data_IF_178705047001
#
_entry.id   IF_178705047001
#
_cell.length_a   1.000
_cell.length_b   1.000
_cell.length_c   1.000
_cell.angle_alpha   90.00
_cell.angle_beta   90.00
_cell.angle_gamma   90.00
#
_symmetry.space_group_name_H-M   'P 1'
#
loop_
_entity.id
_entity.type
_entity.pdbx_description
1 polymer ?
#
# COMPACT_ATOMS: atom_id res chain seq x y z
N UNK A 1 -8.28 -27.50 -14.86
CA UNK A 1 -8.70 -25.78 -14.82
C UNK A 1 -7.64 -25.21 -15.87
N UNK A 2 -8.07 -24.31 -17.28
CA UNK A 2 -6.78 -23.12 -17.31
C UNK A 2 -5.80 -22.13 -16.43
N UNK A 3 -4.89 -22.46 -16.99
CA UNK A 3 -3.68 -22.01 -15.70
C UNK A 3 -3.85 -20.11 -15.87
N UNK A 4 -4.31 -19.56 -14.79
CA UNK A 4 -4.33 -18.33 -14.49
C UNK A 4 -3.14 -17.63 -14.59
N UNK A 5 -2.84 -15.97 -15.26
CA UNK A 5 -2.05 -15.41 -14.92
C UNK A 5 -2.19 -14.29 -13.77
N UNK A 6 -1.02 -14.44 -12.69
CA UNK A 6 -0.93 -14.52 -11.54
C UNK A 6 -0.77 -12.23 -11.37
N UNK A 7 -2.02 -11.99 -10.63
CA UNK A 7 -1.59 -10.48 -10.75
C UNK A 7 -1.79 -9.93 -9.35
N UNK A 8 -0.66 -9.23 -8.60
CA UNK A 8 -0.49 -8.76 -7.14
C UNK A 8 -0.60 -7.44 -7.00
N UNK A 9 -1.75 -6.46 -6.51
CA UNK A 9 -1.59 -4.92 -5.96
C UNK A 9 -1.34 -4.88 -4.71
N UNK A 10 0.32 -4.29 -4.64
CA UNK A 10 0.61 -3.64 -3.47
C UNK A 10 -0.22 -2.54 -2.98
N UNK A 11 -0.57 -2.91 -1.87
CA UNK A 11 -1.04 -1.73 -0.87
C UNK A 11 0.02 -1.34 -0.30
N UNK A 12 0.60 -0.46 -0.53
CA UNK A 12 1.59 0.28 0.78
C UNK A 12 1.09 -0.40 2.35
N UNK A 13 2.47 -0.66 2.95
CA UNK A 13 2.67 -1.00 4.25
C UNK A 13 1.38 -2.19 4.85
N UNK A 14 1.19 -3.06 3.43
CA UNK A 14 0.81 -4.27 3.66
C UNK A 14 1.82 -5.48 3.34
N UNK A 15 2.90 -5.13 3.86
CA UNK A 15 3.87 -6.28 3.74
C UNK A 15 4.51 -6.54 2.07
N UNK A 16 4.86 -5.21 1.11
CA UNK A 16 5.25 -5.64 0.18
C UNK A 16 6.17 -5.90 -0.41
N UNK A 17 7.48 -5.70 0.63
CA UNK A 17 8.58 -6.06 0.17
C UNK A 17 8.69 -7.69 0.52
N UNK A 18 8.30 -8.25 1.40
CA UNK A 18 8.01 -9.91 1.58
C UNK A 18 7.25 -10.44 0.77
N UNK A 19 6.38 -9.88 0.47
CA UNK A 19 5.49 -10.40 -0.68
C UNK A 19 6.02 -10.28 -2.18
N UNK A 20 6.56 -9.57 -2.79
CA UNK A 20 7.87 -9.32 -4.16
C UNK A 20 8.74 -10.50 -3.76
N UNK A 21 9.65 -11.21 -3.06
CA UNK A 21 10.30 -11.91 -2.47
C UNK A 21 9.84 -13.19 -2.17
N UNK A 22 8.40 -13.42 -1.85
CA UNK A 22 7.72 -14.62 -1.90
C UNK A 22 7.21 -15.27 -3.04
N UNK A 23 6.70 -13.96 -3.89
CA UNK A 23 6.50 -14.17 -5.95
C UNK A 23 7.12 -14.81 -6.79
N UNK A 24 8.60 -14.47 -6.02
CA UNK A 24 9.55 -15.17 -7.20
C UNK A 24 9.47 -16.43 -7.21
N UNK A 25 10.02 -17.06 -8.49
CA UNK A 25 10.39 -16.40 -9.36
C UNK A 25 9.19 -15.85 -10.63
N UNK A 26 7.86 -16.05 -9.98
CA UNK A 26 6.58 -16.06 -10.47
C UNK A 26 6.03 -14.81 -11.20
N UNK A 27 6.47 -13.72 -10.45
CA UNK A 27 6.40 -12.12 -10.48
C UNK A 27 7.46 -11.57 -11.09
N UNK A 28 7.29 -10.67 -12.47
CA UNK A 28 8.76 -10.73 -12.90
C UNK A 28 9.00 -8.54 -12.15
N UNK A 29 10.10 -8.67 -11.50
CA UNK A 29 10.65 -7.56 -10.87
C UNK A 29 11.21 -6.30 -11.50
N UNK A 30 11.21 -5.26 -11.65
CA UNK A 30 11.77 -3.69 -12.27
C UNK A 30 12.47 -2.98 -11.56
N UNK A 31 13.56 -2.04 -11.99
CA UNK A 31 14.06 -0.84 -11.14
C UNK A 31 13.49 -0.35 -10.89
N UNK A 32 12.62 -0.14 -9.92
CA UNK A 32 12.11 1.42 -9.68
C UNK A 32 12.93 2.49 -8.84
N UNK A 33 14.24 2.21 -8.71
CA UNK A 33 14.94 3.10 -7.77
C UNK A 33 15.75 4.51 -9.11
N UNK A 34 16.67 3.67 -9.50
CA UNK A 34 17.63 4.94 -10.44
C UNK A 34 16.96 4.93 -11.86
N UNK A 35 16.06 4.25 -12.64
CA UNK A 35 15.30 5.18 -13.62
C UNK A 35 14.26 3.37 -14.00
N UNK A 36 13.19 4.22 -13.53
CA UNK A 36 11.65 3.67 -13.24
C UNK A 36 11.33 3.45 -15.01
N UNK A 37 11.20 2.18 -14.88
CA UNK A 37 10.49 1.79 -16.46
C UNK A 37 9.40 2.28 -16.82
N UNK A 38 9.39 2.54 -17.93
CA UNK A 38 7.61 3.09 -18.36
C UNK A 38 7.09 2.14 -18.76
N UNK A 39 5.05 1.59 -19.19
CA UNK A 39 4.85 0.74 -19.61
C UNK A 39 5.32 0.62 -20.85
N UNK A 40 5.62 1.94 -21.71
CA UNK A 40 5.58 1.80 -23.39
C UNK A 40 7.03 1.27 -23.49
N UNK A 41 8.23 0.96 -22.78
CA UNK A 41 8.88 0.46 -23.27
C UNK A 41 9.68 -1.00 -22.04
N UNK A 42 7.88 -1.14 -21.22
CA UNK A 42 7.95 -2.78 -21.23
C UNK A 42 7.12 -4.08 -21.67
N UNK A 43 7.58 -4.84 -21.43
CA UNK A 43 7.37 -6.21 -21.56
C UNK A 43 5.67 -6.37 -20.66
N UNK A 44 4.41 -7.40 -21.36
CA UNK A 44 3.57 -7.03 -20.57
C UNK A 44 3.76 -7.65 -19.63
N UNK A 45 4.88 -9.07 -19.20
CA UNK A 45 4.77 -9.48 -17.57
C UNK A 45 5.32 -8.56 -16.48
N UNK A 46 6.10 -7.32 -17.06
CA UNK A 46 6.75 -6.47 -16.04
C UNK A 46 5.47 -5.35 -15.64
N UNK A 47 4.15 -5.38 -16.21
CA UNK A 47 3.31 -4.07 -16.00
C UNK A 47 3.16 -4.39 -14.70
N UNK A 48 2.66 -5.64 -14.10
CA UNK A 48 2.46 -5.67 -12.87
C UNK A 48 3.05 -4.95 -11.45
N UNK A 49 4.74 -4.93 -11.97
CA UNK A 49 5.35 -4.28 -10.82
C UNK A 49 5.80 -2.61 -11.31
N UNK A 50 5.90 -2.57 -12.32
CA UNK A 50 5.40 -1.21 -12.92
C UNK A 50 4.17 -0.21 -12.17
N UNK A 51 3.10 -0.90 -12.33
CA UNK A 51 2.10 -0.43 -11.67
C UNK A 51 2.18 -0.47 -10.20
N UNK A 52 2.86 -1.21 -9.27
CA UNK A 52 3.01 -0.91 -7.84
C UNK A 52 3.93 -0.09 -7.62
N UNK A 53 4.55 0.49 -8.73
CA UNK A 53 5.55 1.65 -7.99
C UNK A 53 4.58 3.00 -8.22
N UNK A 54 4.76 3.91 -6.91
CA UNK A 54 3.77 4.79 -7.44
C UNK A 54 4.62 6.16 -7.73
N UNK A 55 5.97 6.20 -7.97
CA UNK A 55 7.20 6.83 -9.06
C UNK A 55 6.23 6.94 -10.42
N UNK A 56 5.59 5.88 -11.16
CA UNK A 56 4.66 5.96 -12.26
C UNK A 56 3.27 6.65 -11.92
N UNK A 57 3.31 7.48 -12.83
CA UNK A 57 2.00 8.59 -12.72
C UNK A 57 1.26 8.12 -13.63
N UNK A 58 -0.41 7.97 -13.35
CA UNK A 58 -1.12 6.92 -13.96
C UNK A 58 -2.11 8.43 -14.84
N UNK A 59 -2.20 9.39 -14.32
CA UNK A 59 -2.54 10.90 -15.49
C UNK A 59 -4.06 10.28 -13.53
N UNK A 60 -5.46 10.68 -14.59
CA UNK A 60 -6.49 10.29 -14.31
C UNK A 60 -6.75 9.10 -13.59
N UNK A 61 -5.81 8.43 -13.41
CA UNK A 61 -6.36 6.74 -12.86
C UNK A 61 -5.30 6.75 -11.55
N UNK A 62 -4.48 7.93 -11.08
CA UNK A 62 -4.03 7.94 -9.85
C UNK A 62 -4.89 7.19 -8.58
N UNK A 63 -4.20 6.54 -8.00
CA UNK A 63 -4.84 5.81 -6.94
C UNK A 63 -6.41 5.09 -7.63
N UNK A 64 -6.52 4.62 -8.13
CA UNK A 64 -7.20 3.66 -9.41
C UNK A 64 -6.37 2.49 -10.22
N UNK A 65 -5.64 2.38 -9.85
CA UNK A 65 -4.96 1.35 -10.35
C UNK A 65 -5.80 0.03 -10.98
N UNK A 66 -6.32 -0.99 -10.41
CA UNK A 66 -7.40 -1.77 -10.98
C UNK A 66 -8.02 -0.96 -12.46
N UNK A 67 -8.43 -0.49 -12.35
CA UNK A 67 -9.16 0.53 -13.92
C UNK A 67 -8.48 0.87 -14.66
N UNK A 68 -7.15 1.04 -14.42
CA UNK A 68 -5.97 1.23 -15.21
C UNK A 68 -5.48 -0.07 -15.83
N UNK A 69 -5.06 -0.91 -14.86
CA UNK A 69 -4.63 -2.21 -15.47
C UNK A 69 -5.75 -2.76 -16.35
N UNK A 70 -6.83 -2.76 -16.16
CA UNK A 70 -8.05 -3.36 -17.18
C UNK A 70 -8.35 -2.40 -18.26
N UNK A 71 -7.89 -1.51 -18.28
CA UNK A 71 -8.18 -0.39 -19.24
C UNK A 71 -6.91 -0.18 -20.22
N UNK A 72 -5.77 -0.66 -19.84
CA UNK A 72 -4.86 -0.12 -20.64
C UNK A 72 -3.85 -1.12 -20.59
N UNK A 73 -3.71 -2.21 -19.74
CA UNK A 73 -2.86 -3.35 -19.75
C UNK A 73 -2.85 -4.62 -19.92
N UNK A 74 -3.87 -5.06 -19.75
CA UNK A 74 -5.10 -6.21 -19.91
C UNK A 74 -6.34 -6.30 -20.39
N UNK A 75 -6.52 -5.27 -21.20
CA UNK A 75 -8.43 -5.21 -21.62
C UNK A 75 -8.57 -6.24 -21.66
N UNK A 76 -7.71 -7.39 -22.75
CA UNK A 76 -8.58 -8.26 -23.28
C UNK A 76 -8.55 -9.79 -22.23
N UNK A 77 -7.90 -9.62 -21.21
CA UNK A 77 -7.19 -11.00 -20.07
C UNK A 77 -7.51 -10.44 -18.39
N UNK A 78 -8.08 -9.17 -18.60
CA UNK A 78 -8.62 -9.08 -16.64
C UNK A 78 -9.57 -10.22 -16.73
N UNK A 79 -10.49 -10.22 -16.94
CA UNK A 79 -11.60 -11.54 -16.45
C UNK A 79 -10.74 -12.53 -16.48
N UNK A 80 -9.47 -13.44 -16.80
CA UNK A 80 -9.05 -14.44 -16.76
C UNK A 80 -7.95 -14.14 -15.92
N UNK A 81 -7.34 -13.01 -15.63
CA UNK A 81 -5.99 -13.21 -14.59
C UNK A 81 -6.58 -13.59 -12.98
N UNK A 82 -6.04 -14.27 -12.54
CA UNK A 82 -6.16 -14.47 -10.55
C UNK A 82 -5.74 -12.89 -9.99
N UNK A 83 -6.63 -11.78 -9.86
CA UNK A 83 -6.31 -10.68 -9.42
C UNK A 83 -6.04 -10.36 -7.74
N UNK A 84 -5.36 -10.02 -6.98
CA UNK A 84 -4.92 -10.22 -5.81
C UNK A 84 -4.59 -8.88 -4.77
N UNK A 85 -4.81 -8.59 -3.69
CA UNK A 85 -4.07 -8.10 -3.05
C UNK A 85 -4.21 -7.85 -1.05
N UNK A 86 -3.41 -7.95 -0.17
CA UNK A 86 -3.54 -7.57 0.86
C UNK A 86 -3.83 -6.88 1.91
N UNK A 87 -4.72 -6.83 2.51
CA UNK A 87 -5.21 -6.07 3.26
C UNK A 87 -4.55 -5.97 4.87
N UNK A 88 -4.14 -5.32 5.34
CA UNK A 88 -3.61 -4.60 6.73
C UNK A 88 -4.89 -3.78 7.52
N UNK A 89 -5.30 -4.63 8.83
CA UNK A 89 -5.75 -3.83 9.62
C UNK A 89 -5.90 -2.25 9.26
N UNK A 90 -6.82 -1.35 9.14
CA UNK A 90 -6.10 -0.38 8.73
C UNK A 90 -5.81 0.53 10.00
N UNK A 91 -5.78 0.40 11.22
CA UNK A 91 -5.65 1.06 12.23
C UNK A 91 -3.57 0.64 12.37
N UNK A 92 -3.29 -0.67 12.21
CA UNK A 92 -1.99 -0.58 12.11
C UNK A 92 -1.32 -0.53 11.35
N UNK A 93 -1.92 -0.71 10.13
CA UNK A 93 -1.39 0.23 8.09
C UNK A 93 -0.99 1.46 8.94
N UNK A 94 -2.00 2.29 9.43
CA UNK A 94 -2.09 3.98 9.78
C UNK A 94 -0.66 3.76 10.56
N UNK A 95 -0.52 3.34 11.70
CA UNK A 95 0.71 3.53 12.59
C UNK A 95 2.19 3.02 11.72
N UNK A 96 1.33 2.20 11.08
CA UNK A 96 2.85 1.98 10.45
C UNK A 96 3.37 2.59 8.79
N UNK A 97 2.31 3.67 8.40
CA UNK A 97 2.69 4.19 7.68
C UNK A 97 3.26 6.21 7.64
N UNK A 98 2.96 6.28 9.17
CA UNK A 98 3.35 7.28 10.18
C UNK A 98 5.08 7.29 10.55
N UNK A 99 5.53 5.91 11.18
CA UNK A 99 6.63 5.46 11.16
C UNK A 99 7.45 5.92 9.91
N UNK A 100 7.12 5.06 9.20
CA UNK A 100 7.59 5.25 7.85
C UNK A 100 7.63 6.45 7.29
N UNK A 101 6.81 7.06 7.09
CA UNK A 101 6.88 8.83 5.93
C UNK A 101 7.20 9.89 7.14
N UNK A 102 6.79 9.68 8.26
CA UNK A 102 6.71 10.77 9.23
C UNK A 102 7.78 11.09 10.65
N UNK A 103 7.92 9.98 11.12
CA UNK A 103 7.93 9.71 12.22
C UNK A 103 9.42 8.71 12.12
N UNK A 104 10.39 9.06 11.90
CA UNK A 104 11.78 8.82 12.01
C UNK A 104 12.48 8.67 12.53
N UNK A 105 12.94 8.02 13.38
CA UNK A 105 13.96 8.40 14.87
C UNK A 105 15.49 8.43 14.55
N UNK A 106 15.30 10.14 14.71
CA UNK A 106 16.73 10.53 14.23
C UNK A 106 17.84 10.75 15.58
N UNK A 107 17.42 10.22 16.47
CA UNK A 107 17.82 10.50 17.73
C UNK A 107 17.77 11.87 18.55
N UNK A 108 18.26 12.17 19.72
CA UNK A 108 18.09 13.46 20.27
C UNK A 108 17.68 14.59 19.75
N UNK A 109 18.99 14.65 19.16
CA UNK A 109 20.05 15.81 18.05
C UNK A 109 19.08 16.25 17.13
N UNK A 110 18.73 14.98 16.47
CA UNK A 110 17.65 14.79 15.07
C UNK A 110 16.60 15.29 15.19
N UNK A 111 15.97 14.50 16.56
CA UNK A 111 14.49 14.97 16.45
C UNK A 111 14.01 16.45 17.22
N UNK A 112 15.26 17.11 17.80
CA UNK A 112 15.25 18.67 17.93
C UNK A 112 15.39 19.44 16.73
N UNK A 113 16.31 19.29 16.01
CA UNK A 113 16.19 19.80 14.69
C UNK A 113 14.79 19.68 13.48
N UNK A 114 14.71 18.53 14.06
CA UNK A 114 13.30 18.80 13.08
C UNK A 114 12.09 19.08 13.32
N UNK A 115 12.07 18.83 14.73
CA UNK A 115 11.04 20.08 16.02
C UNK A 115 10.87 21.22 15.36
N UNK A 116 12.21 21.55 15.70
CA UNK A 116 12.51 23.45 14.98
C UNK A 116 12.33 23.40 13.31
N UNK A 117 12.55 22.85 12.21
CA UNK A 117 12.08 22.42 10.85
C UNK A 117 10.71 22.71 10.94
N UNK A 118 10.01 21.73 11.40
CA UNK A 118 8.68 21.54 11.17
C UNK A 118 8.00 22.27 12.14
N UNK A 119 8.10 23.32 13.27
CA UNK A 119 7.53 23.93 13.94
C UNK A 119 7.57 25.12 13.16
N UNK A 120 8.96 25.58 12.26
CA UNK A 120 8.73 26.56 11.48
C UNK A 120 8.03 26.32 10.24
N UNK A 121 7.86 25.45 9.83
CA UNK A 121 6.97 25.46 8.68
C UNK A 121 5.28 24.79 8.84
N UNK A 122 4.62 24.25 10.08
CA UNK A 122 3.71 23.90 10.51
C UNK A 122 3.09 25.02 11.26
N UNK A 123 3.95 25.73 12.10
CA UNK A 123 3.64 27.00 13.07
C UNK A 123 3.39 26.10 14.28
N UNK A 124 3.75 24.87 14.09
CA UNK A 124 3.53 23.46 15.41
C UNK A 124 4.44 22.67 16.39
N UNK A 125 4.73 23.30 17.49
CA UNK A 125 5.51 22.17 18.04
C UNK A 125 5.26 21.21 18.59
N UNK A 126 5.77 20.12 17.64
CA UNK A 126 5.49 18.69 18.19
C UNK A 126 6.27 18.35 19.28
N UNK A 127 5.91 18.12 20.29
CA UNK A 127 6.03 17.71 21.70
C UNK A 127 6.19 16.16 21.68
N UNK A 128 5.61 15.46 21.31
CA UNK A 128 5.62 14.08 21.70
C UNK A 128 5.05 13.21 20.23
N UNK A 129 5.04 11.61 20.57
CA UNK A 129 4.61 10.91 19.42
C UNK A 129 2.84 11.18 19.00
N UNK A 130 2.20 11.29 20.21
CA UNK A 130 1.01 11.33 19.56
C UNK A 130 0.47 12.87 19.07
N UNK A 131 0.98 14.15 19.22
CA UNK A 131 0.80 15.03 18.49
C UNK A 131 1.11 14.57 17.02
N UNK A 132 2.47 14.18 17.02
CA UNK A 132 2.98 13.86 15.44
C UNK A 132 2.35 13.04 14.64
N UNK A 133 1.52 12.07 15.53
CA UNK A 133 0.47 11.27 15.42
C UNK A 133 -1.25 12.25 14.76
N UNK A 134 -1.21 13.33 15.12
CA UNK A 134 -2.46 13.83 14.78
C UNK A 134 -1.88 14.97 13.80
N UNK A 135 -0.70 15.59 13.69
CA UNK A 135 -0.53 16.07 12.46
C UNK A 135 -0.18 15.40 11.50
N UNK A 136 0.53 14.17 11.65
CA UNK A 136 0.59 12.98 9.91
C UNK A 136 -1.11 12.26 9.54
N UNK A 137 -2.17 12.52 10.94
CA UNK A 137 -3.53 11.77 10.23
C UNK A 137 -4.14 13.41 9.82
N UNK A 138 -3.76 14.62 9.69
CA UNK A 138 -4.42 16.14 9.10
C UNK A 138 -3.57 16.02 7.67
N UNK A 139 -2.60 15.63 7.27
CA UNK A 139 -2.26 15.55 6.48
C UNK A 139 -2.72 14.34 5.54
N UNK A 140 -2.77 13.07 6.09
CA UNK A 140 -3.35 12.44 5.32
C UNK A 140 -4.48 12.29 5.44
N UNK A 141 -5.33 13.20 5.90
CA UNK A 141 -6.77 13.57 5.70
C UNK A 141 -6.82 14.73 4.22
N UNK A 142 -5.84 15.75 4.64
CA UNK A 142 -5.57 16.68 3.60
C UNK A 142 -5.41 15.90 1.99
N UNK A 143 -4.77 15.15 2.40
CA UNK A 143 -4.26 14.17 1.08
C UNK A 143 -4.92 13.49 -0.02
N UNK A 144 -6.47 13.21 0.73
CA UNK A 144 -7.76 12.81 0.00
C UNK A 144 -8.20 13.66 -0.86
N UNK A 145 -7.81 15.29 0.00
CA UNK A 145 -8.99 15.73 -1.02
C UNK A 145 -8.18 16.59 -1.92
N UNK A 146 -7.02 16.54 -2.35
CA UNK A 146 -5.89 17.53 -2.77
C UNK A 146 -6.53 16.84 -4.23
N UNK A 147 -6.45 17.96 -5.05
CA UNK A 147 -6.15 18.10 -6.74
C UNK A 147 -5.21 17.84 -6.98
N UNK A 148 -3.86 17.71 -6.42
CA UNK A 148 -2.59 17.70 -6.71
C UNK A 148 -1.86 16.33 -5.73
N UNK A 149 -1.36 15.18 -6.72
CA UNK A 149 -0.40 14.04 -5.85
C UNK A 149 0.87 14.62 -5.25
N UNK A 150 0.99 15.85 -5.43
CA UNK A 150 2.27 16.30 -5.09
C UNK A 150 2.06 16.99 -3.84
N UNK A 151 0.53 17.02 -3.32
CA UNK A 151 0.30 18.02 -1.90
C UNK A 151 -0.40 17.10 -0.79
N UNK A 152 0.08 17.29 0.42
CA UNK A 152 0.49 18.22 0.99
C UNK A 152 1.76 18.52 0.68
N UNK A 153 2.35 16.97 0.61
CA UNK A 153 4.00 16.45 1.08
C UNK A 153 4.34 15.58 0.38
N UNK A 154 4.21 15.60 -1.03
CA UNK A 154 4.42 14.86 -2.25
C UNK A 154 4.21 13.80 -2.67
N UNK A 155 4.28 13.22 -3.62
CA UNK A 155 3.64 12.21 -4.25
C UNK A 155 4.08 10.59 -3.80
N UNK A 156 5.15 10.60 -2.78
CA UNK A 156 5.94 9.72 -2.06
C UNK A 156 4.93 9.46 -0.54
N UNK A 157 4.54 10.53 0.03
CA UNK A 157 3.40 10.68 0.95
C UNK A 157 1.67 10.70 0.21
N UNK A 158 1.32 11.01 -0.38
CA UNK A 158 0.29 10.53 -0.80
C UNK A 158 -0.24 9.26 -1.30
N UNK A 159 0.63 8.65 -2.40
CA UNK A 159 0.79 7.33 -2.71
C UNK A 159 1.09 6.54 -1.56
N UNK A 160 1.44 6.74 -0.48
CA UNK A 160 1.36 5.85 0.57
C UNK A 160 0.59 5.97 1.87
N UNK A 161 0.10 6.84 1.70
CA UNK A 161 -1.60 7.33 2.55
C UNK A 161 -2.66 7.09 2.11
N UNK A 162 -2.99 6.51 0.64
CA UNK A 162 -3.82 6.50 -0.10
C UNK A 162 -4.78 5.50 0.38
N UNK A 163 -6.09 5.70 0.72
CA UNK A 163 -6.81 4.09 0.76
C UNK A 163 -6.88 3.43 0.28
N UNK A 164 -7.04 2.21 0.12
CA UNK A 164 -7.12 1.08 -0.69
C UNK A 164 -8.52 1.09 -1.27
N UNK A 165 -9.60 1.28 -0.94
CA UNK A 165 -10.90 1.32 -1.97
C UNK A 165 -10.82 1.70 -3.14
N UNK A 166 -10.49 2.97 -3.58
CA UNK A 166 -10.57 3.39 -4.57
C UNK A 166 -9.73 2.45 -6.02
N UNK A 167 -8.63 2.29 -5.28
CA UNK A 167 -7.73 1.33 -5.89
C UNK A 167 -7.75 -0.01 -6.62
N UNK A 168 -8.94 -0.47 -6.05
CA UNK A 168 -9.54 -1.80 -5.98
C UNK A 168 -10.79 -1.96 -6.29
N UNK A 169 -11.86 -0.76 -6.54
CA UNK A 169 -13.09 -1.11 -7.08
C UNK A 169 -13.27 0.01 -8.30
N UNK A 170 -14.29 -0.30 -9.04
CA UNK A 170 -14.77 0.28 -9.90
C UNK A 170 -15.42 1.33 -10.33
N UNK A 171 -16.45 2.13 -11.19
CA UNK A 171 -17.02 3.51 -10.76
C UNK A 171 -18.36 3.17 -9.95
N UNK A 172 -19.25 1.95 -10.33
CA UNK A 172 -20.21 1.21 -9.33
C UNK A 172 -19.66 1.24 -7.78
N UNK A 173 -18.19 0.69 -7.38
CA UNK A 173 -18.20 0.65 -5.96
C UNK A 173 -18.19 -0.98 -6.16
N UNK A 174 -17.39 -1.82 -6.86
CA UNK A 174 -17.97 -3.16 -7.14
C UNK A 174 -16.01 -3.75 -7.05
N UNK A 175 -15.45 -4.64 -6.07
CA UNK A 175 -13.99 -4.77 -6.21
C UNK A 175 -14.29 -5.10 -7.42
N UNK A 176 -12.93 -5.02 -7.91
CA UNK A 176 -12.71 -5.73 -9.25
C UNK A 176 -11.55 -6.68 -9.30
N UNK A 177 -10.75 -6.87 -7.46
CA UNK A 177 -10.22 -8.05 -7.33
C UNK A 177 -10.53 -9.30 -7.07
N UNK A 178 -10.10 -10.06 -7.99
CA UNK A 178 -10.52 -11.53 -7.63
C UNK A 178 -10.65 -12.14 -6.26
N UNK A 179 -9.83 -11.64 -5.64
CA UNK A 179 -9.40 -11.46 -3.87
C UNK A 179 -8.50 -11.26 -3.27
N UNK A 180 -8.99 -10.54 -2.08
CA UNK A 180 -8.94 -9.46 -0.68
C UNK A 180 -8.30 -10.39 0.07
N UNK A 181 -7.05 -10.57 0.83
CA UNK A 181 -6.78 -11.77 1.50
C UNK A 181 -5.86 -10.80 3.01
N UNK A 182 -6.48 -11.30 4.16
CA UNK A 182 -5.67 -9.95 5.15
C UNK A 182 -4.46 -11.06 5.34
N UNK A 183 -3.72 -10.07 5.70
CA UNK A 183 -2.62 -10.08 5.88
C UNK A 183 -1.76 -10.59 6.68
N UNK A 184 -2.81 -11.28 8.15
CA UNK A 184 -2.13 -11.97 8.92
C UNK A 184 -1.98 -13.86 7.85
N UNK A 185 -2.94 -13.67 7.00
CA UNK A 185 -3.11 -14.99 6.57
C UNK A 185 -1.93 -14.76 4.88
N UNK A 186 -0.93 -14.19 4.86
CA UNK A 186 -0.01 -13.97 3.89
C UNK A 186 0.62 -14.67 3.33
N UNK A 187 0.82 -16.03 3.90
CA UNK A 187 1.39 -17.48 3.21
C UNK A 187 0.21 -18.11 2.90
N UNK A 188 -0.52 -18.21 3.39
CA UNK A 188 -1.92 -19.15 2.99
C UNK A 188 -2.77 -18.30 1.41
N UNK A 189 -2.47 -17.13 1.73
CA UNK A 189 -2.82 -16.25 0.72
C UNK A 189 -2.15 -16.21 -0.78
N UNK A 190 -0.41 -16.55 -0.53
CA UNK A 190 0.26 -16.62 -1.63
C UNK A 190 0.28 -18.03 -2.33
N UNK A 191 0.24 -19.01 -1.71
CA UNK A 191 -0.23 -20.29 -1.85
C UNK A 191 -1.59 -20.47 -2.52
N UNK A 192 -2.70 -19.83 -2.43
CA UNK A 192 -3.94 -19.96 -3.17
C UNK A 192 -3.37 -19.17 -4.02
N UNK A 193 -3.24 -18.14 -4.59
CA UNK A 193 -2.70 -17.50 -5.58
C UNK A 193 -1.71 -18.56 -6.56
N UNK A 194 -0.99 -18.99 -6.17
CA UNK A 194 -0.48 -20.41 -6.73
C UNK A 194 -1.00 -21.04 -7.21
N UNK A 195 -2.10 -22.68 -6.38
CA UNK A 195 -2.91 -22.54 -6.78
C UNK A 195 -3.75 -22.58 -8.08
N UNK A 196 -4.44 -21.23 -8.02
CA UNK A 196 -5.21 -20.43 -8.84
C UNK A 196 -4.16 -20.47 -9.93
N UNK A 197 -3.31 -19.98 -10.05
CA UNK A 197 -2.47 -20.02 -11.19
C UNK A 197 -1.71 -21.09 -11.51
N UNK A 198 -1.43 -22.21 -11.02
CA UNK A 198 -1.25 -23.71 -11.57
C UNK A 198 0.09 -23.75 -11.41
N UNK A 199 1.10 -23.40 -9.94
CA UNK A 199 1.82 -23.21 -9.79
C UNK A 199 2.33 -24.07 -9.15
N UNK A 200 2.60 -25.07 -9.08
CA UNK A 200 3.18 -26.40 -7.95
C UNK A 200 4.07 -26.19 -6.61
N UNK A 201 4.55 -25.20 -6.59
CA UNK A 201 5.28 -24.76 -5.69
C UNK A 201 4.20 -24.28 -4.36
N UNK A 202 4.99 -24.30 -3.39
CA UNK A 202 4.27 -24.15 -1.38
C UNK A 202 4.85 -23.22 -0.76
N UNK A 203 4.95 -22.29 -0.34
CA UNK A 203 5.41 -21.98 0.82
C UNK A 203 5.01 -22.57 1.93
N UNK A 204 6.43 -22.71 2.66
CA UNK A 204 5.90 -23.33 4.14
C UNK A 204 5.20 -22.60 4.76
N UNK A 205 4.70 -22.83 6.08
CA UNK A 205 4.17 -21.75 7.33
C UNK A 205 5.11 -21.11 8.57
N UNK A 206 6.39 -21.69 8.39
CA UNK A 206 7.28 -21.59 9.20
C UNK A 206 7.89 -20.38 9.07
N UNK A 207 7.30 -19.39 8.04
CA UNK A 207 7.59 -17.99 8.37
C UNK A 207 7.04 -17.08 8.96
N UNK A 208 6.82 -18.22 10.36
CA UNK A 208 5.76 -16.98 11.26
C UNK A 208 6.50 -15.68 11.84
N UNK A 209 7.55 -15.19 11.46
CA UNK A 209 7.84 -13.87 11.89
C UNK A 209 8.58 -13.37 10.79
N UNK A 210 8.13 -13.08 9.73
CA UNK A 210 8.66 -12.12 8.79
C UNK A 210 7.40 -10.91 8.39
N UNK A 211 6.68 -10.83 9.36
CA UNK A 211 5.82 -9.14 9.66
C UNK A 211 5.76 -8.53 10.70
N UNK A 212 6.77 -9.29 11.69
CA UNK A 212 6.96 -8.87 12.93
C UNK A 212 7.86 -7.62 12.57
N UNK A 213 7.75 -6.39 12.61
CA UNK A 213 8.59 -5.48 12.78
C UNK A 213 9.18 -5.56 13.59
N UNK A 214 10.30 -5.76 14.08
CA UNK A 214 11.32 -6.07 15.48
C UNK A 214 11.31 -4.61 16.05
N UNK A 215 11.05 -3.12 15.63
CA UNK A 215 11.26 -2.14 16.03
C UNK A 215 9.81 -1.64 15.83
N UNK A 216 8.55 -2.56 16.15
CA UNK A 216 7.12 -2.56 16.30
C UNK A 216 7.12 -1.06 17.76
N UNK A 217 7.51 -0.53 17.26
CA UNK A 217 7.03 0.94 17.97
C UNK A 217 5.74 0.93 18.64
N UNK A 218 5.52 0.74 20.10
CA UNK A 218 4.30 0.26 20.44
C UNK A 218 3.04 1.62 20.97
N UNK A 219 3.08 2.13 19.62
CA UNK A 219 2.36 3.25 19.71
C UNK A 219 1.14 3.16 19.24
N UNK A 220 0.39 3.47 20.54
CA UNK A 220 -1.48 2.61 20.10
C UNK A 220 -2.08 4.04 20.12
N UNK A 221 -3.27 4.17 18.69
CA UNK A 221 -3.64 5.38 18.84
C UNK A 221 -4.98 5.76 19.67
N UNK A 222 -4.58 6.78 20.56
CA UNK A 222 -6.04 7.24 21.43
C UNK A 222 -7.73 6.95 20.54
N UNK A 223 -8.72 6.82 21.55
CA UNK A 223 -9.71 7.05 20.78
C UNK A 223 -10.53 8.07 19.60
N UNK A 224 -9.98 9.32 20.24
CA UNK A 224 -10.06 10.58 19.16
C UNK A 224 -9.32 9.91 17.97
N UNK A 225 -7.89 9.65 17.71
CA UNK A 225 -7.18 9.01 16.68
C UNK A 225 -7.93 8.44 15.86
N UNK A 226 -8.43 7.03 16.71
CA UNK A 226 -8.88 6.19 16.03
C UNK A 226 -10.38 6.13 15.27
N UNK A 227 -10.89 7.32 15.44
CA UNK A 227 -11.85 7.98 15.04
C UNK A 227 -11.76 8.54 13.51
N UNK A 228 -10.66 9.31 13.88
CA UNK A 228 -9.74 9.92 12.34
C UNK A 228 -9.15 9.47 11.72
N UNK A 229 -8.61 7.96 11.86
CA UNK A 229 -8.19 6.95 11.31
C UNK A 229 -9.72 6.57 10.73
N UNK A 230 -10.74 6.28 11.33
CA UNK A 230 -11.91 5.71 10.71
C UNK A 230 -12.31 6.34 9.68
N UNK A 231 -12.53 8.23 9.59
CA UNK A 231 -12.35 8.95 8.90
C UNK A 231 -12.37 8.85 7.41
N UNK A 232 -10.87 8.68 7.69
CA UNK A 232 -10.06 8.07 6.57
C UNK A 232 -9.84 7.27 6.13
N UNK A 233 -10.09 5.95 6.68
CA UNK A 233 -10.12 4.94 6.12
C UNK A 233 -11.29 4.17 6.33
N UNK A 234 -12.74 4.50 6.56
CA UNK A 234 -13.62 3.75 6.48
C UNK A 234 -14.14 2.17 5.73
N UNK A 235 -14.02 2.88 4.46
CA UNK A 235 -14.07 1.82 4.49
C UNK A 235 -12.99 0.40 3.88
N UNK A 236 -11.81 0.92 4.11
CA UNK A 236 -10.77 -0.03 4.04
C UNK A 236 -11.02 -1.09 5.42
N UNK A 237 -11.56 -0.85 6.56
CA UNK A 237 -12.08 -1.67 7.26
C UNK A 237 -12.95 -2.62 6.95
N UNK A 238 -13.97 -2.09 6.39
CA UNK A 238 -14.98 -2.76 5.75
C UNK A 238 -14.26 -4.16 4.52
N UNK A 239 -13.13 -4.31 3.62
CA UNK A 239 -12.60 -4.68 2.96
C UNK A 239 -11.81 -5.45 4.08
N UNK A 240 -10.84 -5.09 5.12
CA UNK A 240 -10.34 -5.71 5.91
C UNK A 240 -11.34 -7.17 6.31
N UNK A 241 -12.34 -7.15 7.30
CA UNK A 241 -13.58 -7.34 7.28
C UNK A 241 -14.06 -8.82 6.67
N UNK A 242 -14.45 -8.30 5.52
CA UNK A 242 -14.76 -8.97 4.52
C UNK A 242 -13.47 -9.90 3.87
N UNK A 243 -12.22 -9.64 4.01
CA UNK A 243 -11.59 -10.17 3.37
C UNK A 243 -10.77 -12.19 4.00
#
# INVERSE_FOLDING_TARGET
MPQRQLFWLHITKSAGTTTRSLLQPHYVLVDRVKKPKTFIQAAPEEYNDILNNYRVVLGGYQFRRCQFAKKYLYPETWEGIFSFAFSREPTDRCVSMFYFLFWKDLGRLGNICRTLNESIKSKKLILNTSYAFDVFLDYAHQARFSDSIYKPLGNHFTAHTAPMWDDITDANGDIMLTKVFRLENLITGINFAFEECGIAEKLDDNHNELNKNRDRKNYVPNQHQRKKIEDIYSRDFEIYENS
#
